data_IF_690720234651
#
_entry.id   IF_690720234651
#
_cell.length_a   1.000
_cell.length_b   1.000
_cell.length_c   1.000
_cell.angle_alpha   90.00
_cell.angle_beta   90.00
_cell.angle_gamma   90.00
#
_symmetry.space_group_name_H-M   'P 1'
#
loop_
_entity.id
_entity.type
_entity.pdbx_description
1 polymer ?
#
# COMPACT_ATOMS: atom_id res chain seq x y z
N UNK A 1 9.98 0.24 8.34
CA UNK A 1 10.80 -0.63 8.95
C UNK A 1 10.50 -1.96 9.66
N UNK A 2 11.56 -2.52 10.20
CA UNK A 2 11.28 -3.96 10.64
C UNK A 2 10.31 -5.09 9.91
N UNK A 3 9.59 -4.26 8.95
CA UNK A 3 9.34 -6.27 7.87
C UNK A 3 10.03 -6.77 7.20
N UNK A 4 11.48 -6.20 6.81
CA UNK A 4 12.69 -7.39 6.56
C UNK A 4 12.60 -8.33 7.54
N UNK A 5 12.44 -7.90 8.81
CA UNK A 5 12.90 -8.63 10.20
C UNK A 5 11.89 -9.57 10.22
N UNK A 6 10.38 -8.92 10.30
CA UNK A 6 9.59 -9.92 10.39
C UNK A 6 9.44 -11.22 9.44
N UNK A 7 9.68 -10.62 7.74
CA UNK A 7 9.77 -11.53 7.00
C UNK A 7 10.70 -12.57 6.92
N UNK A 8 11.97 -12.46 7.81
CA UNK A 8 13.25 -13.35 8.13
C UNK A 8 12.72 -14.23 9.55
N UNK A 9 11.96 -13.83 10.15
CA UNK A 9 11.30 -14.39 11.67
C UNK A 9 10.26 -15.49 10.87
N UNK A 10 9.35 -15.29 9.85
CA UNK A 10 8.40 -16.40 9.45
C UNK A 10 9.41 -17.14 8.11
N UNK A 11 10.85 -17.00 7.97
CA UNK A 11 11.34 -18.29 7.58
C UNK A 11 11.61 -17.83 5.70
N UNK A 12 11.26 -16.27 5.81
CA UNK A 12 10.52 -15.81 4.03
C UNK A 12 12.56 -14.84 3.93
N UNK A 13 13.08 -15.86 3.31
CA UNK A 13 14.18 -14.88 2.88
C UNK A 13 14.57 -15.10 1.39
N UNK A 14 15.96 -14.72 1.00
CA UNK A 14 16.45 -14.73 -0.50
C UNK A 14 16.37 -15.86 -1.08
N UNK A 15 16.80 -16.86 0.15
CA UNK A 15 17.46 -18.40 0.06
C UNK A 15 15.98 -19.25 -0.26
N UNK A 16 15.27 -19.08 1.03
CA UNK A 16 13.27 -19.34 0.54
C UNK A 16 13.06 -19.15 -0.25
N UNK A 17 12.82 -17.82 -0.61
CA UNK A 17 11.82 -17.81 -2.21
C UNK A 17 12.31 -17.11 -3.25
N UNK A 18 13.73 -17.63 -3.41
CA UNK A 18 14.86 -17.44 -4.93
C UNK A 18 14.28 -15.98 -5.60
N UNK A 19 14.64 -15.20 -4.39
CA UNK A 19 14.24 -13.85 -5.19
C UNK A 19 14.92 -13.06 -4.00
N UNK A 20 14.86 -11.66 -4.34
CA UNK A 20 15.74 -10.67 -3.51
C UNK A 20 14.32 -10.10 -3.17
N UNK A 21 14.64 -9.95 -1.51
CA UNK A 21 13.71 -9.51 -0.79
C UNK A 21 14.18 -7.60 -0.90
N UNK A 22 13.59 -6.87 -1.32
CA UNK A 22 13.78 -5.19 -1.21
C UNK A 22 12.67 -4.62 -0.40
N UNK A 23 13.36 -4.14 0.90
CA UNK A 23 12.24 -3.12 1.47
C UNK A 23 13.07 -1.73 1.98
N UNK A 24 12.37 -0.47 1.49
CA UNK A 24 12.61 0.39 1.22
C UNK A 24 11.29 1.50 1.69
N UNK A 25 11.56 2.80 1.84
CA UNK A 25 10.57 3.85 2.41
C UNK A 25 10.67 4.82 1.25
N UNK A 26 11.20 4.72 0.30
CA UNK A 26 11.72 5.78 -1.15
C UNK A 26 10.24 5.36 -1.91
N UNK A 27 9.62 6.51 -2.52
CA UNK A 27 8.60 6.09 -2.99
C UNK A 27 8.22 7.55 -4.26
N UNK A 28 7.57 7.52 -5.12
CA UNK A 28 7.60 8.14 -6.25
C UNK A 28 5.84 8.73 -6.41
N UNK A 29 5.32 10.66 -6.84
CA UNK A 29 4.55 10.56 -7.27
C UNK A 29 4.00 9.95 -8.37
N UNK A 30 2.45 9.51 -8.19
CA UNK A 30 1.91 8.98 -9.81
C UNK A 30 0.70 9.30 -10.33
N UNK A 31 0.24 10.48 -9.31
CA UNK A 31 -0.98 10.96 -9.83
C UNK A 31 -1.69 11.81 -8.67
N UNK A 32 -2.63 12.28 -8.66
CA UNK A 32 -3.70 13.44 -7.70
C UNK A 32 -4.84 12.55 -7.92
N UNK A 33 -5.31 13.03 -6.43
CA UNK A 33 -6.68 12.98 -6.41
C UNK A 33 -7.85 13.89 -7.14
N UNK A 34 -8.65 14.15 -6.94
CA UNK A 34 -9.86 14.94 -7.13
C UNK A 34 -9.65 15.97 -6.38
N UNK A 35 -9.36 15.94 -5.12
CA UNK A 35 -8.75 16.99 -4.30
C UNK A 35 -7.75 17.50 -4.11
N UNK A 36 -6.83 17.35 -5.51
CA UNK A 36 -5.10 17.51 -5.95
C UNK A 36 -4.32 16.98 -4.55
N UNK A 37 -4.65 15.75 -4.02
CA UNK A 37 -3.86 15.27 -3.17
C UNK A 37 -2.87 14.23 -3.73
N UNK A 38 -1.58 14.23 -3.61
CA UNK A 38 -0.52 13.43 -4.37
C UNK A 38 -0.72 11.88 -3.57
N UNK A 39 -0.80 10.88 -4.83
CA UNK A 39 -0.82 9.78 -4.80
C UNK A 39 0.65 9.05 -4.58
N UNK A 40 1.26 8.59 -4.05
CA UNK A 40 2.56 8.03 -3.80
C UNK A 40 2.60 6.23 -3.61
N UNK A 41 3.45 5.65 -4.87
CA UNK A 41 3.75 4.38 -5.02
C UNK A 41 5.25 4.00 -4.52
N UNK A 42 4.98 3.07 -3.88
CA UNK A 42 7.04 2.15 -3.83
C UNK A 42 7.58 2.31 -5.53
N UNK A 43 8.73 2.86 -4.61
CA UNK A 43 9.99 3.46 -6.03
C UNK A 43 10.24 1.88 -6.91
N UNK A 44 10.63 0.84 -5.79
CA UNK A 44 10.89 -0.46 -6.57
C UNK A 44 9.41 -1.42 -7.44
N UNK A 45 8.33 -0.64 -7.00
CA UNK A 45 7.35 -1.06 -7.70
C UNK A 45 6.88 -0.76 -8.66
N UNK A 46 6.98 1.24 -8.89
CA UNK A 46 6.67 1.57 -9.91
C UNK A 46 7.78 1.64 -10.65
N UNK A 47 9.19 1.05 -11.06
CA UNK A 47 10.25 0.00 -12.06
C UNK A 47 10.01 -0.81 -12.12
N UNK A 48 9.09 -1.88 -11.60
CA UNK A 48 8.89 -3.55 -11.98
C UNK A 48 7.87 -3.25 -13.20
N UNK A 49 8.20 -4.02 -14.17
CA UNK A 49 7.38 -4.85 -15.36
C UNK A 49 5.98 -5.12 -14.69
N UNK A 50 5.78 -5.27 -13.61
CA UNK A 50 4.65 -5.90 -13.02
C UNK A 50 4.65 -5.68 -11.52
N UNK A 51 2.86 -5.50 -11.14
CA UNK A 51 3.01 -5.63 -9.62
C UNK A 51 1.91 -7.19 -9.54
N UNK A 52 2.38 -8.25 -8.62
CA UNK A 52 1.78 -9.13 -8.20
C UNK A 52 1.37 -8.77 -6.41
N UNK A 53 -0.25 -8.40 -5.96
CA UNK A 53 -0.47 -8.36 -4.77
C UNK A 53 -1.33 -9.26 -4.67
N UNK A 54 -0.36 -9.78 -3.02
CA UNK A 54 -1.10 -10.89 -2.21
C UNK A 54 -1.52 -10.10 -0.99
N UNK A 55 -2.56 -10.71 -0.56
CA UNK A 55 -2.99 -9.82 0.54
C UNK A 55 -3.78 -10.74 1.52
N UNK A 56 -4.44 -10.91 2.56
CA UNK A 56 -5.64 -11.53 3.35
C UNK A 56 -6.84 -10.75 3.62
N UNK A 57 -7.68 -11.33 2.78
CA UNK A 57 -9.06 -10.57 3.00
C UNK A 57 -9.71 -10.61 4.63
N UNK A 58 -9.82 -9.63 5.19
CA UNK A 58 -10.52 -9.23 6.40
C UNK A 58 -11.35 -7.46 6.30
N UNK A 59 -12.34 -7.75 7.15
CA UNK A 59 -13.47 -6.30 7.86
C UNK A 59 -11.91 -5.23 7.94
N UNK A 60 -12.29 -3.74 8.09
CA UNK A 60 -11.61 -3.01 8.83
C UNK A 60 -11.94 -2.70 10.12
N UNK A 61 -11.23 -2.58 11.12
CA UNK A 61 -11.76 -2.60 12.39
C UNK A 61 -12.14 -1.20 12.56
N UNK A 62 -12.64 0.03 12.05
CA UNK A 62 -12.40 1.16 12.05
C UNK A 62 -13.67 1.89 11.46
N UNK A 63 -13.85 1.46 10.50
CA UNK A 63 -15.25 1.40 9.22
C UNK A 63 -15.57 0.53 8.66
N UNK A 64 -16.68 1.02 8.21
CA UNK A 64 -17.55 -0.04 7.51
C UNK A 64 -17.92 0.97 5.81
N UNK A 65 -17.43 -0.06 5.03
CA UNK A 65 -18.20 0.47 3.50
C UNK A 65 -17.83 -0.84 2.53
N UNK A 66 -17.83 -0.36 0.89
CA UNK A 66 -18.29 -1.39 -0.08
C UNK A 66 -17.26 -2.44 0.15
N UNK A 67 -15.77 -1.44 -0.22
CA UNK A 67 -14.60 -1.97 -0.25
C UNK A 67 -13.75 -1.54 1.65
N UNK A 68 -13.59 -1.96 2.20
CA UNK A 68 -12.83 -1.63 3.80
C UNK A 68 -11.14 -2.44 3.92
N UNK A 69 -11.00 -3.26 3.61
CA UNK A 69 -10.21 -3.63 3.81
C UNK A 69 -8.99 -4.84 2.44
N UNK A 70 -8.03 -5.82 2.67
CA UNK A 70 -8.06 -6.61 1.39
C UNK A 70 -6.65 -5.61 0.41
N UNK A 71 -7.17 -5.95 -1.15
CA UNK A 71 -5.78 -5.74 -2.19
C UNK A 71 -6.54 -4.00 -2.07
N UNK A 72 -7.38 -3.22 -2.23
CA UNK A 72 -7.43 -1.82 -2.34
C UNK A 72 -6.96 -1.43 -1.02
N UNK A 73 -6.84 -1.71 0.18
CA UNK A 73 -5.83 -1.23 1.27
C UNK A 73 -4.89 -1.18 0.93
N UNK A 74 -3.94 -2.50 0.47
CA UNK A 74 -2.68 -2.97 -0.10
C UNK A 74 -2.50 -1.97 -0.79
N UNK A 75 -2.72 -1.60 -1.72
CA UNK A 75 -2.41 -0.65 -2.83
C UNK A 75 -2.79 0.74 -2.30
N UNK A 76 -3.70 1.23 -1.80
CA UNK A 76 -3.52 2.56 -1.35
C UNK A 76 -2.86 2.72 0.10
N UNK A 77 -2.26 2.08 0.58
CA UNK A 77 -1.81 2.38 2.20
C UNK A 77 -0.15 1.50 1.66
N UNK A 78 -0.08 0.03 1.66
CA UNK A 78 0.92 -0.78 1.86
C UNK A 78 1.91 -0.12 0.60
N UNK A 79 1.26 -0.40 -0.60
CA UNK A 79 2.54 0.56 -1.93
C UNK A 79 2.55 1.74 -1.64
N UNK A 80 1.57 2.65 -0.84
CA UNK A 80 2.15 4.41 -0.87
C UNK A 80 2.78 4.01 0.34
N UNK A 81 3.42 3.32 1.19
CA UNK A 81 4.27 3.35 2.45
C UNK A 81 3.53 4.66 3.33
N UNK A 82 4.61 5.00 4.32
CA UNK A 82 4.06 6.24 5.17
C UNK A 82 3.90 7.05 4.73
N UNK A 83 4.58 7.51 3.84
CA UNK A 83 3.96 8.92 3.19
C UNK A 83 2.55 9.20 2.69
N UNK A 84 2.55 8.02 1.81
CA UNK A 84 1.33 7.83 1.57
C UNK A 84 -0.22 7.57 2.48
N UNK A 85 0.56 6.80 3.32
CA UNK A 85 -0.58 6.43 4.31
C UNK A 85 -1.00 7.67 5.16
N UNK A 86 -0.12 8.11 5.59
CA UNK A 86 -0.25 10.01 5.66
C UNK A 86 -0.93 10.51 5.49
N UNK A 87 -0.68 10.35 3.81
CA UNK A 87 -2.01 11.64 3.38
C UNK A 87 -3.20 10.99 3.04
N UNK A 88 -3.38 9.44 3.13
CA UNK A 88 -4.72 8.71 3.24
C UNK A 88 -5.41 9.61 4.25
N UNK A 89 -4.70 9.12 5.34
CA UNK A 89 -5.32 9.39 6.76
C UNK A 89 -5.38 10.46 6.96
N UNK A 90 -4.82 11.62 6.25
CA UNK A 90 -5.17 13.41 6.95
C UNK A 90 -6.35 13.41 6.13
N UNK A 91 -7.47 12.41 5.27
CA UNK A 91 -8.59 12.39 5.08
C UNK A 91 -9.79 11.83 5.66
N UNK A 92 -9.66 12.66 6.62
CA UNK A 92 -10.65 11.97 7.74
C UNK A 92 -11.42 10.85 7.64
N UNK A 93 -11.51 9.89 8.49
CA UNK A 93 -12.10 8.70 8.29
C UNK A 93 -13.81 8.77 7.91
N UNK A 94 -14.51 9.42 7.55
CA UNK A 94 -15.85 9.54 7.31
C UNK A 94 -15.53 9.87 5.55
N UNK A 95 -14.31 9.51 4.99
CA UNK A 95 -14.76 9.41 3.40
C UNK A 95 -13.73 8.07 3.15
N UNK A 96 -12.99 7.93 4.32
CA UNK A 96 -11.68 6.69 3.94
C UNK A 96 -12.31 5.64 2.79
N UNK A 97 -13.04 5.32 2.61
CA UNK A 97 -13.54 3.96 1.91
C UNK A 97 -13.45 4.66 0.32
N UNK A 98 -13.94 6.11 0.07
CA UNK A 98 -14.22 6.36 -1.06
C UNK A 98 -12.44 6.99 -1.37
N UNK A 99 -11.95 7.30 -0.42
CA UNK A 99 -10.21 7.72 -0.95
C UNK A 99 -9.46 6.49 -0.55
N UNK A 100 -9.77 5.80 -0.29
CA UNK A 100 -9.28 4.33 -0.46
C UNK A 100 -9.47 3.84 -1.79
N UNK A 101 -10.78 3.98 -2.46
CA UNK A 101 -11.10 3.99 -3.53
C UNK A 101 -10.37 4.54 -4.78
N UNK A 102 -10.98 5.27 -4.88
CA UNK A 102 -9.71 7.12 -5.93
C UNK A 102 -8.56 6.31 -5.79
N UNK A 103 -8.11 6.20 -4.70
CA UNK A 103 -5.84 6.42 -5.01
C UNK A 103 -5.87 5.00 -5.50
N UNK A 104 -6.44 3.60 -5.18
CA UNK A 104 -6.46 2.72 -5.83
C UNK A 104 -7.21 3.05 -7.20
N UNK A 105 -7.51 4.00 -7.76
CA UNK A 105 -7.76 3.71 -9.24
C UNK A 105 -6.73 4.62 -10.36
N UNK A 106 -5.76 5.21 -9.17
CA UNK A 106 -4.66 5.96 -9.70
C UNK A 106 -3.71 4.89 -10.31
N UNK A 107 -3.62 4.42 -9.79
CA UNK A 107 -2.92 3.07 -10.02
C UNK A 107 -3.08 2.36 -11.53
#
# INVERSE_FOLDING_TARGET
EGQENMLKKLGITKESVGCEIISSMDVMEVGRTSKDLPVYIDKNAANADGIILLNRVKLHTSFRGKYESGLIKMIAIGLAKRKGADMTHSLRYENMANNLLEVGTIY
#
